data_IF_624849680315
#
_entry.id   IF_624849680315
#
_cell.length_a   1.000
_cell.length_b   1.000
_cell.length_c   1.000
_cell.angle_alpha   90.00
_cell.angle_beta   90.00
_cell.angle_gamma   90.00
#
_symmetry.space_group_name_H-M   'P 1'
#
loop_
_entity.id
_entity.type
_entity.pdbx_description
1 polymer ?
#
# COMPACT_ATOMS: atom_id res chain seq x y z
N UNK A 1 37.10 -16.64 -26.56
CA UNK A 1 36.85 -14.75 -27.21
C UNK A 1 36.78 -14.41 -25.92
N UNK A 2 37.39 -14.08 -25.59
CA UNK A 2 36.93 -13.16 -24.18
C UNK A 2 36.45 -11.42 -24.68
N UNK A 3 35.31 -11.28 -24.21
CA UNK A 3 35.09 -9.84 -24.08
C UNK A 3 35.12 -9.20 -22.72
N UNK A 4 35.26 -8.24 -22.83
CA UNK A 4 35.69 -6.99 -21.67
C UNK A 4 34.49 -6.53 -21.27
N UNK A 5 33.91 -6.69 -19.90
CA UNK A 5 33.36 -5.78 -19.57
C UNK A 5 33.56 -4.45 -18.95
N UNK A 6 32.83 -3.13 -19.19
CA UNK A 6 33.67 -2.06 -19.33
C UNK A 6 32.49 -1.42 -18.49
N UNK A 7 32.66 -1.02 -16.91
CA UNK A 7 32.18 -0.40 -16.05
C UNK A 7 31.78 1.08 -16.06
N UNK A 8 31.01 1.36 -16.05
CA UNK A 8 30.47 3.18 -15.98
C UNK A 8 30.46 3.10 -14.37
N UNK A 9 31.46 4.19 -14.10
CA UNK A 9 30.92 4.73 -12.67
C UNK A 9 30.06 6.29 -13.01
N UNK A 10 29.15 6.06 -12.58
CA UNK A 10 28.17 7.65 -12.28
C UNK A 10 28.39 8.20 -10.43
N UNK A 11 29.29 9.23 -10.96
CA UNK A 11 29.67 9.87 -9.54
C UNK A 11 28.70 10.79 -8.96
N UNK A 12 28.18 10.27 -8.12
CA UNK A 12 27.78 10.56 -6.82
C UNK A 12 27.93 12.70 -6.51
N UNK A 13 26.50 13.34 -6.40
CA UNK A 13 26.30 15.38 -6.51
C UNK A 13 25.31 15.22 -5.43
N UNK A 14 26.34 15.94 -4.43
CA UNK A 14 25.42 16.90 -3.18
C UNK A 14 26.53 17.62 -2.40
N UNK A 15 25.96 18.78 -2.31
CA UNK A 15 25.01 19.42 -1.84
C UNK A 15 25.26 21.06 -2.04
N UNK A 16 24.00 21.73 -2.68
CA UNK A 16 24.04 23.07 -2.76
C UNK A 16 23.41 23.51 -1.31
N UNK A 17 24.02 24.74 -0.86
CA UNK A 17 23.42 25.24 0.51
C UNK A 17 23.29 26.88 0.20
N UNK A 18 22.54 27.70 1.05
CA UNK A 18 22.47 29.00 1.39
C UNK A 18 21.08 29.31 0.78
N UNK A 19 20.47 31.20 1.45
CA UNK A 19 20.61 31.35 2.14
C UNK A 19 19.82 31.63 3.24
N UNK A 20 19.99 32.14 4.40
CA UNK A 20 19.02 32.58 5.41
C UNK A 20 18.74 33.44 5.31
N UNK A 21 17.53 34.30 5.17
CA UNK A 21 16.83 35.12 5.91
C UNK A 21 15.92 35.56 6.86
N UNK A 22 16.24 35.92 7.83
CA UNK A 22 15.76 36.61 8.93
C UNK A 22 14.89 37.69 9.01
N UNK A 23 13.83 37.62 9.13
CA UNK A 23 12.93 38.58 9.42
C UNK A 23 12.19 38.66 11.23
N UNK A 24 12.47 39.03 11.86
CA UNK A 24 12.21 39.48 13.21
C UNK A 24 10.71 40.22 13.16
N UNK A 25 9.78 39.48 13.98
CA UNK A 25 8.92 40.45 14.54
C UNK A 25 7.93 39.87 15.46
N UNK A 26 8.20 40.97 16.85
CA UNK A 26 7.99 40.29 18.03
C UNK A 26 6.71 41.08 18.57
N UNK A 27 5.68 40.51 18.92
CA UNK A 27 4.30 41.22 19.77
C UNK A 27 4.67 40.16 21.13
N UNK A 28 4.74 41.35 21.68
CA UNK A 28 4.75 41.07 23.14
C UNK A 28 2.99 41.19 24.05
N UNK A 29 2.61 40.02 24.62
CA UNK A 29 1.92 40.81 26.00
C UNK A 29 0.96 39.64 26.51
N UNK A 30 0.38 40.22 27.62
CA UNK A 30 0.92 40.03 29.18
C UNK A 30 0.70 38.93 30.27
N UNK A 31 1.12 38.58 31.22
CA UNK A 31 1.01 37.74 32.56
C UNK A 31 -0.57 37.81 32.69
N UNK A 32 -0.69 36.15 33.27
CA UNK A 32 -1.85 36.47 34.39
C UNK A 32 -1.05 34.92 35.52
N UNK A 33 -0.77 35.81 36.47
CA UNK A 33 -0.25 34.69 37.55
C UNK A 33 -1.28 34.01 38.42
N UNK A 34 -1.51 33.25 38.54
CA UNK A 34 -2.85 32.73 39.61
C UNK A 34 -2.29 31.74 40.74
N UNK A 35 -2.23 31.92 41.82
CA UNK A 35 -1.58 30.99 43.03
C UNK A 35 -1.77 29.89 43.34
N UNK A 36 -0.88 29.50 44.03
CA UNK A 36 -0.84 28.19 45.02
C UNK A 36 -1.91 27.52 45.76
N UNK A 37 -2.23 25.62 45.47
CA UNK A 37 -2.55 25.26 46.47
C UNK A 37 -1.39 24.26 47.00
N UNK A 38 -1.47 24.21 48.25
CA UNK A 38 -0.11 23.21 49.16
C UNK A 38 -0.77 22.33 49.76
N UNK A 39 -0.15 21.02 49.06
CA UNK A 39 -0.53 19.66 49.45
C UNK A 39 0.35 18.04 48.91
N UNK A 40 1.03 17.62 49.82
CA UNK A 40 0.81 16.87 50.97
C UNK A 40 1.04 16.04 50.73
N UNK A 41 2.28 15.26 50.46
CA UNK A 41 2.93 13.91 50.72
C UNK A 41 2.44 12.41 50.23
N UNK A 42 3.40 11.40 49.71
CA UNK A 42 4.36 10.81 49.90
C UNK A 42 5.35 10.69 48.70
N UNK A 43 6.90 10.47 49.07
CA UNK A 43 7.56 9.80 48.33
C UNK A 43 7.00 8.71 47.80
N UNK A 44 6.31 8.00 46.61
CA UNK A 44 6.66 6.83 46.06
C UNK A 44 8.25 6.97 45.49
N UNK A 45 8.33 5.54 45.70
CA UNK A 45 9.42 4.96 45.47
C UNK A 45 9.45 4.73 44.14
N UNK A 46 10.91 5.03 42.99
CA UNK A 46 11.13 5.17 42.01
C UNK A 46 11.09 3.68 41.57
N UNK A 47 9.87 3.30 41.51
CA UNK A 47 9.69 1.70 40.15
C UNK A 47 10.51 1.92 39.40
N UNK A 48 11.51 1.06 39.13
CA UNK A 48 12.41 0.55 37.97
C UNK A 48 11.49 0.66 36.72
N UNK A 49 11.80 1.19 35.79
CA UNK A 49 11.23 1.01 34.23
C UNK A 49 11.86 0.03 34.10
N UNK A 50 10.72 -1.23 34.15
CA UNK A 50 11.19 -2.47 33.01
C UNK A 50 11.18 -1.75 31.92
N UNK A 51 12.05 -2.22 31.19
CA UNK A 51 12.69 -2.14 29.91
C UNK A 51 11.14 -2.97 29.10
N UNK A 52 10.39 -2.67 28.95
CA UNK A 52 8.87 -3.30 28.19
C UNK A 52 9.45 -3.60 26.99
N UNK A 53 9.50 -4.85 26.53
CA UNK A 53 9.43 -4.91 25.36
C UNK A 53 8.56 -4.07 24.50
N UNK A 54 8.72 -3.34 23.44
CA UNK A 54 8.28 -2.70 22.18
C UNK A 54 6.98 -3.61 22.13
N UNK A 55 6.26 -3.63 22.67
CA UNK A 55 4.94 -4.34 22.28
C UNK A 55 4.52 -3.74 20.70
N UNK A 56 5.25 -4.82 19.96
CA UNK A 56 4.85 -4.15 18.73
C UNK A 56 3.11 -3.65 18.40
N UNK A 57 2.99 -2.80 17.70
CA UNK A 57 1.52 -2.01 18.27
C UNK A 57 0.58 -3.11 16.97
N UNK A 58 -0.11 -3.86 17.14
CA UNK A 58 -0.73 -4.99 16.50
C UNK A 58 -1.08 -4.46 15.06
N UNK A 59 -0.67 -4.61 14.31
CA UNK A 59 -0.79 -4.16 12.76
C UNK A 59 -2.23 -3.70 12.59
N UNK A 60 -2.58 -2.49 12.43
CA UNK A 60 -3.63 -2.30 11.81
C UNK A 60 -4.57 -3.47 11.29
N UNK A 61 -5.73 -3.01 10.84
CA UNK A 61 -6.53 -4.19 10.02
C UNK A 61 -5.92 -4.32 8.97
N UNK A 62 -6.54 -5.40 8.31
CA UNK A 62 -5.86 -5.47 6.66
C UNK A 62 -7.19 -4.34 5.93
N UNK A 63 -6.65 -4.11 4.77
CA UNK A 63 -7.51 -2.90 3.87
C UNK A 63 -7.92 -3.85 2.49
N UNK A 64 -9.39 -3.84 2.53
CA UNK A 64 -10.08 -4.27 1.51
C UNK A 64 -11.30 -3.66 0.96
N UNK A 65 -10.75 -2.74 -0.48
CA UNK A 65 -11.54 -1.63 -0.90
C UNK A 65 -12.04 -0.46 -0.15
N UNK A 66 -11.18 -0.03 0.91
CA UNK A 66 -11.17 0.77 1.63
C UNK A 66 -11.85 0.67 3.47
N UNK A 67 -12.25 -0.79 3.13
CA UNK A 67 -12.69 -1.69 4.03
C UNK A 67 -11.61 -2.12 5.51
N UNK A 68 -11.63 -1.81 6.60
CA UNK A 68 -10.66 -2.45 7.35
C UNK A 68 -11.24 -3.56 7.93
N UNK A 69 -9.90 -4.69 7.91
CA UNK A 69 -10.50 -5.95 8.40
C UNK A 69 -9.76 -6.68 9.76
N UNK A 70 -10.37 -6.94 10.68
CA UNK A 70 -9.49 -6.97 12.15
C UNK A 70 -8.13 -8.71 11.28
N UNK A 71 -7.40 -8.59 12.50
CA UNK A 71 -5.94 -9.69 12.06
C UNK A 71 -6.81 -10.71 12.16
N UNK A 72 -6.40 -12.04 11.95
CA UNK A 72 -7.21 -12.81 11.82
C UNK A 72 -8.94 -13.50 11.31
N UNK A 73 -9.51 -12.25 10.67
CA UNK A 73 -10.48 -12.35 9.89
C UNK A 73 -10.19 -12.72 8.56
N UNK A 74 -11.20 -13.20 7.40
CA UNK A 74 -11.43 -14.01 6.15
C UNK A 74 -12.54 -13.50 5.41
N UNK A 75 -11.92 -13.31 4.19
CA UNK A 75 -12.76 -12.94 3.23
C UNK A 75 -12.97 -13.69 2.25
N UNK A 76 -13.69 -14.01 1.41
CA UNK A 76 -14.20 -14.53 0.23
C UNK A 76 -13.59 -14.04 -1.51
N UNK A 77 -13.48 -13.87 -2.24
CA UNK A 77 -13.03 -12.64 -3.42
C UNK A 77 -12.48 -13.58 -4.42
N UNK A 78 -13.47 -13.69 -5.34
CA UNK A 78 -12.58 -14.48 -6.77
C UNK A 78 -12.84 -16.19 -6.75
N UNK A 79 -13.53 -16.77 -5.85
CA UNK A 79 -13.72 -18.18 -5.52
C UNK A 79 -12.70 -18.45 -4.95
N UNK A 80 -11.74 -17.57 -3.94
CA UNK A 80 -10.54 -18.12 -2.90
C UNK A 80 -10.97 -17.14 -1.88
N UNK A 81 -10.47 -18.40 -0.82
CA UNK A 81 -10.75 -17.33 0.81
C UNK A 81 -9.22 -16.59 0.84
N UNK A 82 -9.54 -15.32 1.79
CA UNK A 82 -8.24 -14.77 2.28
C UNK A 82 -8.52 -14.46 3.29
N UNK A 83 -7.15 -14.53 4.13
CA UNK A 83 -7.16 -14.49 5.95
C UNK A 83 -6.33 -13.33 5.76
N UNK A 84 -6.52 -12.52 6.69
CA UNK A 84 -5.82 -11.39 7.11
C UNK A 84 -4.98 -11.58 8.28
N UNK A 85 -3.60 -11.33 7.93
CA UNK A 85 -2.33 -11.53 8.90
C UNK A 85 -1.38 -10.32 8.83
N UNK A 86 -0.52 -10.55 9.34
CA UNK A 86 0.90 -9.32 9.31
C UNK A 86 2.16 -10.46 8.38
N UNK A 87 2.43 -9.62 7.28
CA UNK A 87 3.59 -10.28 6.79
C UNK A 87 4.81 -8.53 6.63
N UNK A 88 6.05 -9.40 7.20
CA UNK A 88 7.27 -8.44 7.23
C UNK A 88 6.51 -7.13 8.39
N UNK A 89 5.96 -7.14 8.64
CA UNK A 89 5.38 -6.35 10.09
C UNK A 89 4.11 -5.28 9.38
N UNK A 90 3.86 -5.75 8.29
CA UNK A 90 2.53 -4.98 8.36
C UNK A 90 1.62 -5.58 7.39
N UNK A 91 -0.33 -5.48 7.62
CA UNK A 91 -1.10 -6.15 7.26
C UNK A 91 -0.58 -6.71 6.22
N UNK A 92 -1.31 -8.00 5.77
CA UNK A 92 -1.51 -8.68 4.61
C UNK A 92 -2.45 -9.75 4.59
N UNK A 93 -3.04 -9.78 3.17
CA UNK A 93 -3.39 -10.73 2.69
C UNK A 93 -2.97 -12.06 2.39
N UNK A 94 -3.01 -13.50 3.19
CA UNK A 94 -2.68 -15.00 2.82
C UNK A 94 -4.00 -15.54 1.79
N UNK A 95 -3.57 -15.23 1.00
CA UNK A 95 -4.39 -16.39 -0.36
C UNK A 95 -4.40 -17.89 0.34
N UNK A 96 -5.85 -18.12 0.45
CA UNK A 96 -5.79 -19.58 1.12
C UNK A 96 -6.47 -20.76 -0.01
N UNK A 97 -7.49 -21.60 0.03
CA UNK A 97 -7.74 -22.20 -0.56
C UNK A 97 -8.75 -21.78 -1.34
N UNK A 98 -8.90 -22.57 -3.00
CA UNK A 98 -10.32 -22.35 -3.91
C UNK A 98 -11.40 -22.22 -2.86
N UNK A 99 -12.02 -21.67 -2.89
CA UNK A 99 -13.83 -21.71 -2.08
C UNK A 99 -14.72 -21.84 -3.17
N UNK A 100 -15.67 -22.57 -2.88
CA UNK A 100 -16.98 -22.59 -3.50
C UNK A 100 -18.03 -21.41 -3.07
N UNK A 101 -17.79 -20.51 -1.91
CA UNK A 101 -18.89 -19.75 -1.35
C UNK A 101 -18.83 -18.71 -2.37
N UNK A 102 -19.98 -17.58 -2.29
CA UNK A 102 -19.91 -16.59 -3.30
C UNK A 102 -18.62 -15.40 -2.18
N UNK A 103 -18.74 -14.66 -2.83
CA UNK A 103 -17.88 -13.51 -2.33
C UNK A 103 -18.58 -12.39 -1.40
N UNK A 104 -17.21 -12.08 -0.03
CA UNK A 104 -18.39 -11.59 0.90
C UNK A 104 -17.17 -10.18 0.79
N UNK A 105 -16.31 -9.77 0.37
CA UNK A 105 -15.33 -8.84 0.03
C UNK A 105 -16.16 -8.01 -0.97
N UNK A 106 -16.10 -6.54 -1.61
CA UNK A 106 -16.12 -6.07 -3.10
C UNK A 106 -15.31 -6.35 -3.95
N UNK A 107 -15.64 -5.94 -4.98
CA UNK A 107 -14.64 -6.21 -6.16
C UNK A 107 -15.09 -5.37 -7.14
N UNK A 108 -14.11 -4.48 -6.81
CA UNK A 108 -14.09 -3.46 -7.47
C UNK A 108 -14.02 -3.24 -8.52
N UNK A 109 -12.71 -4.19 -8.73
CA UNK A 109 -11.25 -4.33 -10.02
C UNK A 109 -10.12 -3.35 -9.68
N UNK A 110 -9.33 -3.88 -9.93
CA UNK A 110 -7.84 -2.67 -9.58
C UNK A 110 -7.81 -1.08 -10.46
N UNK A 111 -9.21 -0.57 -10.12
CA UNK A 111 -9.26 0.75 -10.94
C UNK A 111 -8.51 1.71 -10.42
N UNK A 112 -7.54 1.72 -9.67
CA UNK A 112 -6.72 2.90 -9.53
C UNK A 112 -5.01 2.40 -8.42
N UNK A 113 -4.86 3.54 -7.54
CA UNK A 113 -3.80 2.77 -6.95
C UNK A 113 -4.08 2.35 -5.86
N UNK A 114 -3.38 0.74 -5.68
CA UNK A 114 -4.04 -0.34 -4.06
C UNK A 114 -4.11 0.71 -2.40
N UNK A 115 -3.21 2.10 -2.89
CA UNK A 115 -2.81 2.77 -1.58
C UNK A 115 -4.16 3.42 -0.56
N UNK A 116 -4.31 2.66 0.53
CA UNK A 116 -5.13 3.05 1.23
C UNK A 116 -6.46 2.53 1.05
N UNK A 117 -6.77 1.49 0.21
CA UNK A 117 -7.89 0.77 -0.20
C UNK A 117 -7.21 -0.27 -0.20
N UNK A 118 -6.36 -1.26 -0.37
CA UNK A 118 -5.99 -2.60 0.09
C UNK A 118 -4.73 -2.40 0.81
N UNK A 119 -4.98 -3.61 0.93
CA UNK A 119 -3.19 -4.30 1.88
C UNK A 119 -2.96 -5.16 0.91
N UNK A 120 -1.26 -5.17 1.25
CA UNK A 120 -0.74 -6.44 0.08
C UNK A 120 -1.27 -7.36 0.34
N UNK A 121 -0.89 -8.50 -0.53
CA UNK A 121 -1.59 -9.89 -0.89
C UNK A 121 -3.28 -9.65 -1.43
N UNK A 122 -3.63 -8.86 -1.04
CA UNK A 122 -5.11 -8.63 -1.56
C UNK A 122 -5.32 -8.57 -3.03
N UNK A 123 -6.26 -9.38 -3.98
CA UNK A 123 -6.15 -9.69 -5.30
C UNK A 123 -7.66 -9.14 -5.81
N UNK A 124 -7.76 -8.27 -7.04
CA UNK A 124 -9.15 -8.09 -7.78
C UNK A 124 -8.60 -8.07 -9.33
N UNK A 125 -9.77 -8.43 -10.43
CA UNK A 125 -9.77 -8.39 -11.48
C UNK A 125 -9.07 -7.10 -12.50
N UNK A 126 -8.26 -7.22 -12.96
CA UNK A 126 -7.77 -6.28 -14.20
C UNK A 126 -8.86 -5.07 -14.55
N UNK A 127 -8.46 -3.62 -14.81
CA UNK A 127 -9.14 -3.07 -15.76
C UNK A 127 -8.39 -2.60 -16.45
N UNK A 128 -8.89 -1.09 -17.18
CA UNK A 128 -7.66 -0.09 -18.12
C UNK A 128 -7.22 0.24 -17.35
N UNK A 129 -7.22 0.43 -16.61
CA UNK A 129 -6.26 0.97 -15.06
C UNK A 129 -4.97 0.10 -15.51
N UNK A 130 -5.22 -1.05 -15.70
CA UNK A 130 -4.05 -1.91 -15.28
C UNK A 130 -3.53 -2.47 -16.74
N UNK A 131 -4.11 -1.63 -17.93
CA UNK A 131 -3.51 -1.74 -19.49
C UNK A 131 -1.98 -0.84 -19.15
N UNK A 132 -1.04 -1.76 -20.19
CA UNK A 132 -0.20 -1.66 -20.70
C UNK A 132 0.37 -1.56 -21.78
N UNK A 133 1.84 -1.17 -22.58
CA UNK A 133 2.03 -1.45 -24.05
C UNK A 133 3.14 -2.37 -23.72
N UNK A 134 3.56 -2.91 -24.79
CA UNK A 134 4.79 -3.53 -24.96
C UNK A 134 5.11 -3.34 -26.30
N UNK A 135 6.10 -2.21 -27.03
CA UNK A 135 6.57 -1.40 -28.57
C UNK A 135 4.68 -1.15 -28.53
N UNK A 136 4.27 -1.45 -29.66
CA UNK A 136 3.13 -0.74 -30.46
C UNK A 136 1.84 -1.76 -30.08
N UNK A 137 2.25 -2.82 -28.89
CA UNK A 137 1.05 -3.51 -28.72
C UNK A 137 0.69 -3.00 -27.30
N UNK A 138 -0.99 -3.14 -27.37
CA UNK A 138 -1.84 -2.92 -26.22
C UNK A 138 -1.68 -4.12 -25.32
N UNK A 139 -1.71 -4.62 -24.42
CA UNK A 139 -1.83 -5.64 -22.93
C UNK A 139 -2.61 -4.84 -22.62
N UNK A 140 -4.28 -5.49 -22.67
CA UNK A 140 -5.17 -5.32 -21.93
C UNK A 140 -5.01 -6.10 -20.23
N UNK A 141 -5.24 -4.59 -19.52
CA UNK A 141 -5.36 -5.45 -18.27
C UNK A 141 -6.15 -6.20 -17.53
N UNK A 142 -7.35 -6.38 -18.65
CA UNK A 142 -8.38 -7.06 -18.14
C UNK A 142 -8.31 -8.54 -18.03
N UNK A 143 -7.37 -9.10 -18.90
CA UNK A 143 -7.03 -10.31 -18.76
C UNK A 143 -6.34 -11.18 -18.08
N UNK A 144 -5.95 -10.36 -16.66
CA UNK A 144 -5.24 -10.97 -15.95
C UNK A 144 -6.39 -10.03 -14.28
N UNK A 145 -5.79 -10.86 -13.06
CA UNK A 145 -5.84 -10.88 -11.69
C UNK A 145 -4.47 -9.97 -11.53
N UNK A 146 -4.80 -8.99 -10.89
CA UNK A 146 -3.69 -8.41 -10.05
C UNK A 146 -3.80 -8.61 -8.69
N UNK A 147 -2.54 -8.53 -8.18
CA UNK A 147 -2.10 -8.58 -6.54
C UNK A 147 -1.40 -7.24 -5.93
N UNK A 148 -1.43 -6.86 -4.90
CA UNK A 148 -1.45 -5.59 -4.36
C UNK A 148 -0.19 -6.49 -3.82
N UNK A 149 1.24 -5.89 -4.48
CA UNK A 149 2.65 -6.11 -3.61
C UNK A 149 3.02 -4.70 -3.23
N UNK A 150 4.02 -5.27 -1.80
CA UNK A 150 4.59 -4.04 -1.68
C UNK A 150 5.81 -3.80 -1.95
N UNK A 151 6.70 -2.51 -2.20
CA UNK A 151 7.92 -2.30 -2.79
C UNK A 151 8.42 -1.21 -1.88
N UNK A 152 9.71 -1.02 -2.27
CA UNK A 152 10.14 0.32 -1.85
C UNK A 152 9.51 1.45 -1.87
N UNK A 153 8.86 1.98 -3.28
CA UNK A 153 8.40 2.93 -3.79
C UNK A 153 6.63 2.84 -3.29
N UNK A 154 6.28 2.04 -2.72
CA UNK A 154 5.03 1.68 -2.00
C UNK A 154 4.10 0.54 -2.32
N UNK A 155 2.72 0.53 -2.05
CA UNK A 155 1.76 -0.50 -3.03
C UNK A 155 1.78 0.15 -4.09
N UNK A 156 1.79 -1.16 -4.89
CA UNK A 156 1.05 -1.63 -6.95
C UNK A 156 0.62 -2.22 -6.88
N UNK A 157 -0.20 -2.59 -8.41
CA UNK A 157 -0.79 -3.99 -9.11
C UNK A 157 -0.07 -4.53 -9.29
N UNK A 158 0.13 -6.21 -9.28
CA UNK A 158 1.07 -7.16 -10.20
C UNK A 158 0.00 -7.65 -10.76
N UNK A 159 0.57 -8.38 -11.73
CA UNK A 159 -0.29 -9.31 -12.52
C UNK A 159 0.60 -10.64 -11.80
N UNK A 160 -1.26 -11.15 -10.87
CA UNK A 160 -0.51 -12.59 -10.60
C UNK A 160 -1.42 -13.96 -11.72
N UNK A 161 -2.35 -14.24 -12.10
CA UNK A 161 -3.13 -14.75 -12.54
C UNK A 161 -3.90 -14.54 -13.72
N UNK A 162 -4.05 -15.13 -15.08
CA UNK A 162 -5.20 -14.85 -15.71
C UNK A 162 -6.42 -14.82 -15.33
N UNK A 163 -7.23 -14.33 -16.01
CA UNK A 163 -8.68 -13.77 -15.15
C UNK A 163 -9.64 -14.64 -15.29
N UNK A 164 -9.55 -15.71 -16.26
CA UNK A 164 -10.53 -17.03 -16.36
C UNK A 164 -10.16 -18.10 -14.92
N UNK A 165 -9.07 -17.73 -13.73
CA UNK A 165 -8.86 -17.85 -12.37
C UNK A 165 -10.27 -17.40 -11.38
N UNK A 166 -10.64 -16.21 -11.65
CA UNK A 166 -11.35 -15.34 -10.53
C UNK A 166 -12.82 -15.86 -11.21
N UNK A 167 -13.44 -15.98 -10.00
CA UNK A 167 -14.90 -16.28 -10.47
C UNK A 167 -15.66 -15.13 -10.06
N UNK A 168 -16.42 -14.89 -10.81
CA UNK A 168 -17.45 -13.70 -10.69
C UNK A 168 -18.88 -14.05 -10.34
N UNK A 169 -18.72 -13.42 -8.94
CA UNK A 169 -20.52 -13.79 -8.56
C UNK A 169 -21.66 -12.46 -8.60
N UNK A 170 -20.51 -11.36 -9.69
CA UNK A 170 -21.52 -10.09 -10.04
C UNK A 170 -20.75 -10.02 -11.44
N UNK A 171 -21.12 -8.71 -12.28
CA UNK A 171 -20.18 -8.24 -13.40
C UNK A 171 -19.01 -8.24 -13.20
N UNK A 172 -18.84 -8.68 -14.44
CA UNK A 172 -17.20 -8.29 -14.42
C UNK A 172 -16.84 -6.54 -14.86
N UNK A 173 -15.75 -6.14 -14.11
CA UNK A 173 -15.35 -5.08 -14.35
C UNK A 173 -15.34 -4.89 -15.76
N UNK A 174 -15.61 -3.41 -16.53
CA UNK A 174 -16.11 -3.24 -17.39
C UNK A 174 -14.67 -3.53 -18.35
N UNK A 175 -14.87 -3.94 -19.85
CA UNK A 175 -13.82 -4.17 -20.72
C UNK A 175 -12.95 -3.03 -21.18
N UNK A 176 -11.67 -2.60 -21.14
CA UNK A 176 -10.85 -1.73 -22.05
C UNK A 176 -11.56 -0.88 -22.97
N UNK A 177 -11.47 0.38 -22.71
CA UNK A 177 -12.01 1.26 -23.97
C UNK A 177 -10.79 1.86 -24.75
N UNK A 178 -9.17 1.26 -24.52
CA UNK A 178 -8.46 1.61 -24.80
C UNK A 178 -7.59 0.63 -26.47
N UNK A 179 -7.32 1.34 -26.99
CA UNK A 179 -7.33 0.52 -28.15
C UNK A 179 -5.70 0.38 -28.65
N UNK A 180 -4.80 -0.53 -28.88
CA UNK A 180 -3.66 -0.46 -29.54
C UNK A 180 -3.14 1.06 -30.25
N UNK A 181 -3.66 1.58 -30.79
CA UNK A 181 -3.23 2.87 -31.35
C UNK A 181 -2.64 3.85 -30.52
N UNK A 182 -3.11 3.48 -28.78
CA UNK A 182 -2.84 4.67 -28.24
C UNK A 182 -1.37 3.86 -27.37
N UNK A 183 -0.40 2.64 -28.00
CA UNK A 183 0.68 2.50 -27.62
C UNK A 183 1.69 2.71 -28.92
N UNK A 184 2.51 3.82 -28.21
CA UNK A 184 3.49 4.31 -29.22
C UNK A 184 4.58 4.43 -28.62
N UNK A 185 6.12 3.72 -28.73
CA UNK A 185 6.83 2.91 -28.76
C UNK A 185 6.88 2.83 -27.07
N UNK A 186 5.76 1.72 -26.95
CA UNK A 186 5.89 1.18 -25.57
C UNK A 186 5.14 2.43 -24.79
N UNK A 187 4.95 3.60 -24.87
CA UNK A 187 3.71 4.42 -24.16
C UNK A 187 2.55 4.40 -24.48
N UNK A 188 2.02 4.50 -23.29
CA UNK A 188 0.38 4.28 -23.43
C UNK A 188 0.26 6.21 -23.56
N UNK A 189 -0.53 7.07 -24.30
CA UNK A 189 -0.62 8.41 -24.50
C UNK A 189 -2.23 8.25 -24.50
#
# INVERSE_FOLDING_TARGET
MSVNATAVNVTAAAPTRRPRSRALRIAAAPLTVAALAVGGLPLAAAAEADPGERRSRPAAGCLWAGTTYPQQSSVVAGGVGYTCGTEAGAPHWFAGAVSGKASTAPTPGAIANPTGQFSSGARQPGTAYTDYCVGNQLIPGTDDVYQVVRTSGGLLWKAATPIGQWKFDTERPAETWRTPSLCIDGTLT
#
